data_IF_765679599370
#
_entry.id   IF_765679599370
#
_cell.length_a   1.000
_cell.length_b   1.000
_cell.length_c   1.000
_cell.angle_alpha   90.00
_cell.angle_beta   90.00
_cell.angle_gamma   90.00
#
_symmetry.space_group_name_H-M   'P 1'
#
loop_
_entity.id
_entity.type
_entity.pdbx_description
1 polymer ?
#
# COMPACT_ATOMS: atom_id res chain seq x y z
N UNK A 1 15.74 2.18 16.27
CA UNK A 1 16.01 2.75 15.42
C UNK A 1 14.95 2.26 14.16
N UNK A 2 14.21 3.00 13.45
CA UNK A 2 13.38 2.34 12.62
C UNK A 2 14.15 1.47 11.25
N UNK A 3 13.73 0.31 11.16
CA UNK A 3 13.92 -0.67 10.42
C UNK A 3 13.46 -0.45 8.96
N UNK A 4 12.28 0.62 8.65
CA UNK A 4 11.29 0.46 7.36
C UNK A 4 10.55 1.73 7.78
N UNK A 5 10.86 2.71 6.76
CA UNK A 5 9.79 4.02 6.75
C UNK A 5 8.94 4.10 5.17
N UNK A 6 8.10 4.11 5.57
CA UNK A 6 6.89 3.62 3.86
C UNK A 6 6.59 5.17 3.96
N UNK A 7 6.57 5.82 2.76
CA UNK A 7 5.74 7.00 2.36
C UNK A 7 4.45 6.76 1.51
N UNK A 8 4.05 7.04 2.18
CA UNK A 8 2.48 6.60 1.49
C UNK A 8 1.48 5.37 2.70
N UNK A 9 0.69 5.57 2.90
CA UNK A 9 -0.28 4.60 4.01
C UNK A 9 -0.95 4.28 3.44
N UNK A 10 -0.99 3.33 1.88
CA UNK A 10 -1.91 2.61 0.92
C UNK A 10 -1.72 1.31 1.69
N UNK A 11 -1.52 0.41 1.18
CA UNK A 11 -1.64 -1.47 1.89
C UNK A 11 -0.60 -1.94 1.99
N UNK A 12 0.47 -1.12 2.75
CA UNK A 12 2.48 -1.48 2.82
C UNK A 12 2.06 -1.87 4.22
N UNK A 13 1.92 -3.02 4.98
CA UNK A 13 2.27 -3.04 5.64
C UNK A 13 3.48 -4.48 5.93
N UNK A 14 4.32 -4.58 7.31
CA UNK A 14 5.15 -5.40 7.12
C UNK A 14 5.37 -5.59 8.63
N UNK A 15 5.24 -7.10 9.07
CA UNK A 15 5.22 -7.65 10.15
C UNK A 15 6.66 -7.99 10.91
N UNK A 16 7.49 -7.59 11.73
CA UNK A 16 8.12 -7.74 12.39
C UNK A 16 9.74 -6.72 12.59
N UNK A 17 9.07 -5.79 11.53
CA UNK A 17 9.99 -4.54 11.21
C UNK A 17 9.54 -3.40 12.35
N UNK A 18 10.16 -2.62 13.09
CA UNK A 18 9.83 -1.28 13.74
C UNK A 18 9.29 -0.34 12.66
N UNK A 19 8.30 -0.19 11.91
CA UNK A 19 7.98 0.20 10.91
C UNK A 19 7.59 1.42 11.25
N UNK A 20 7.50 2.78 10.41
CA UNK A 20 7.01 3.89 10.49
C UNK A 20 6.41 4.44 9.01
N UNK A 21 5.02 4.96 9.18
CA UNK A 21 4.54 5.75 8.21
C UNK A 21 4.52 7.11 8.26
N UNK A 22 4.80 7.84 6.93
CA UNK A 22 4.86 9.14 6.81
C UNK A 22 3.30 9.00 6.01
N UNK A 23 2.37 9.87 6.23
CA UNK A 23 0.99 10.09 5.78
C UNK A 23 0.32 11.60 5.51
N UNK A 24 0.31 11.91 4.42
CA UNK A 24 -0.49 13.43 4.24
C UNK A 24 -1.93 13.56 3.95
N UNK A 25 -2.34 12.53 4.12
CA UNK A 25 -3.82 12.57 3.94
C UNK A 25 -4.61 12.67 5.33
N UNK A 26 -5.30 13.47 5.78
CA UNK A 26 -5.89 14.41 7.09
C UNK A 26 -6.75 12.90 7.51
N UNK A 27 -7.58 12.60 6.63
CA UNK A 27 -8.58 11.36 6.66
C UNK A 27 -7.89 10.13 7.08
N UNK A 28 -5.90 9.73 7.29
CA UNK A 28 -5.67 8.67 6.97
C UNK A 28 -5.06 7.70 6.25
N UNK A 29 -4.60 6.99 6.22
CA UNK A 29 -4.03 6.14 5.22
C UNK A 29 -5.34 5.16 4.79
N UNK A 30 -5.10 4.77 3.27
CA UNK A 30 -6.06 4.54 2.52
C UNK A 30 -7.08 4.62 2.14
N UNK A 31 -7.34 5.88 1.73
CA UNK A 31 -8.54 6.41 1.40
C UNK A 31 -9.32 6.43 0.19
N UNK A 32 -8.50 6.04 -0.77
CA UNK A 32 -8.32 5.56 -2.25
C UNK A 32 -8.76 3.90 -2.13
N UNK A 33 -8.53 3.10 -1.44
CA UNK A 33 -9.41 2.08 -0.88
C UNK A 33 -10.91 2.21 -1.06
N UNK A 34 -11.22 3.10 0.07
CA UNK A 34 -12.57 3.58 0.01
C UNK A 34 -13.88 3.14 -1.42
N UNK A 35 -12.70 3.81 -2.01
CA UNK A 35 -13.48 4.61 -3.66
C UNK A 35 -13.18 3.36 -4.63
N UNK A 36 -12.66 2.39 -4.29
CA UNK A 36 -12.69 1.30 -5.30
C UNK A 36 -13.96 0.29 -5.07
N UNK A 37 -14.03 -0.55 -6.62
CA UNK A 37 -14.78 -1.35 -6.58
C UNK A 37 -16.86 -0.22 -6.56
N UNK A 38 -16.77 0.58 -6.72
CA UNK A 38 -17.67 1.48 -6.24
C UNK A 38 -17.67 1.67 -4.97
N UNK A 39 -16.88 1.96 -3.70
CA UNK A 39 -17.36 1.85 -2.54
C UNK A 39 -17.20 0.58 -1.82
N UNK A 40 -16.91 -0.53 -2.79
CA UNK A 40 -16.98 -2.19 -2.62
C UNK A 40 -15.76 -2.63 -1.81
N UNK A 41 -14.79 -1.96 -2.36
CA UNK A 41 -13.67 -2.71 -2.82
C UNK A 41 -13.15 -3.57 -3.43
N UNK A 42 -12.80 -3.88 -4.49
CA UNK A 42 -12.71 -5.26 -5.19
C UNK A 42 -10.60 -5.30 -4.71
N UNK A 43 -10.81 -6.37 -4.03
CA UNK A 43 -9.51 -6.95 -3.06
C UNK A 43 -8.54 -7.96 -4.07
N UNK A 44 -8.91 -8.48 -4.93
CA UNK A 44 -8.27 -9.09 -5.99
C UNK A 44 -9.20 -9.85 -7.10
N UNK A 45 -8.34 -10.80 -8.13
CA UNK A 45 -9.04 -11.71 -8.57
C UNK A 45 -8.84 -13.31 -7.81
N UNK A 46 -9.85 -13.99 -8.69
CA UNK A 46 -9.70 -15.26 -7.75
C UNK A 46 -8.97 -16.13 -8.85
N UNK A 47 -7.51 -16.20 -9.18
CA UNK A 47 -7.10 -16.54 -10.27
C UNK A 47 -6.11 -17.03 -9.81
N UNK A 48 -4.84 -18.14 -10.56
CA UNK A 48 -3.64 -18.42 -10.13
C UNK A 48 -2.72 -17.31 -11.14
N UNK A 49 -1.65 -17.37 -10.41
CA UNK A 49 -0.21 -16.68 -11.07
C UNK A 49 -0.24 -16.28 -12.28
N UNK A 50 -0.19 -17.51 -12.95
CA UNK A 50 -0.14 -17.46 -14.26
C UNK A 50 -0.97 -16.66 -15.23
N UNK A 51 -2.47 -17.12 -15.08
CA UNK A 51 -3.36 -16.25 -15.50
C UNK A 51 -3.06 -14.91 -15.09
N UNK A 52 -3.17 -14.37 -13.99
CA UNK A 52 -2.67 -13.24 -13.78
C UNK A 52 -1.87 -12.21 -14.66
N UNK A 53 -1.04 -13.02 -14.34
CA UNK A 53 0.29 -12.37 -15.28
C UNK A 53 -0.26 -12.26 -16.86
N UNK A 54 -1.27 -12.82 -17.58
CA UNK A 54 -1.82 -12.84 -18.88
C UNK A 54 -2.24 -11.41 -19.02
N UNK A 55 -2.81 -10.71 -17.67
CA UNK A 55 -3.47 -9.44 -17.98
C UNK A 55 -2.30 -8.03 -17.24
N UNK A 56 -1.39 -8.46 -17.48
CA UNK A 56 -0.03 -7.96 -17.17
C UNK A 56 0.31 -7.54 -18.34
N UNK A 57 -0.33 -5.65 -18.64
CA UNK A 57 -0.06 -5.23 -19.99
C UNK A 57 1.40 -5.14 -20.60
N UNK A 58 2.39 -4.78 -19.57
CA UNK A 58 3.53 -4.54 -19.86
C UNK A 58 4.38 -4.82 -18.79
N UNK A 59 5.46 -5.91 -19.68
CA UNK A 59 6.36 -6.65 -18.47
C UNK A 59 6.20 -7.50 -17.68
N UNK A 60 5.21 -8.27 -17.42
CA UNK A 60 4.97 -9.28 -16.80
C UNK A 60 5.78 -10.20 -15.85
N UNK A 61 6.78 -10.23 -16.30
CA UNK A 61 7.93 -11.18 -15.61
C UNK A 61 8.50 -9.80 -14.67
N UNK A 62 8.33 -8.83 -14.61
CA UNK A 62 8.85 -8.43 -13.34
C UNK A 62 8.16 -8.89 -12.10
N UNK A 63 6.78 -8.96 -12.30
CA UNK A 63 5.78 -8.35 -11.16
C UNK A 63 6.30 -10.66 -10.72
N UNK A 64 6.62 -11.68 -11.64
CA UNK A 64 6.88 -12.90 -11.44
C UNK A 64 6.90 -13.40 -9.82
N UNK A 65 8.58 -13.05 -9.52
CA UNK A 65 8.74 -13.30 -7.60
C UNK A 65 8.01 -12.35 -6.75
N UNK A 66 7.61 -11.62 -6.66
CA UNK A 66 6.54 -10.77 -6.22
C UNK A 66 4.94 -11.36 -5.79
N UNK A 67 4.60 -12.31 -7.64
CA UNK A 67 3.75 -13.06 -7.68
C UNK A 67 3.57 -14.08 -7.30
N UNK A 68 4.42 -15.28 -7.00
CA UNK A 68 4.71 -16.14 -6.33
C UNK A 68 5.18 -15.99 -4.75
N UNK A 69 5.71 -15.27 -4.54
CA UNK A 69 5.67 -14.79 -3.17
C UNK A 69 4.36 -14.50 -2.10
N UNK A 70 3.59 -13.76 -2.79
CA UNK A 70 2.27 -13.30 -2.67
C UNK A 70 1.02 -13.41 -3.84
N UNK A 71 0.70 -14.45 -3.47
CA UNK A 71 -0.63 -14.76 -4.90
C UNK A 71 -2.00 -13.96 -4.09
N UNK A 72 -2.85 -13.65 -5.46
CA UNK A 72 -4.69 -13.67 -5.20
C UNK A 72 -4.98 -14.77 -4.24
N UNK A 73 -4.08 -15.59 -4.33
CA UNK A 73 -5.15 -16.48 -3.14
C UNK A 73 -4.34 -16.55 -1.94
N UNK A 74 -2.78 -16.00 -1.60
CA UNK A 74 -2.09 -15.64 -0.22
C UNK A 74 -3.07 -14.24 0.03
N UNK A 75 -3.63 -13.27 -0.80
CA UNK A 75 -4.36 -12.22 -0.60
C UNK A 75 -5.87 -12.12 -0.14
N UNK A 76 -6.66 -13.42 -0.62
CA UNK A 76 -7.64 -13.58 0.25
C UNK A 76 -7.69 -14.53 1.91
N UNK A 77 -6.39 -15.66 1.22
CA UNK A 77 -6.28 -15.58 2.95
C UNK A 77 -5.80 -15.30 4.22
N UNK A 78 -5.06 -13.52 3.81
CA UNK A 78 -4.47 -12.99 4.54
C UNK A 78 -6.17 -12.20 5.21
N UNK A 79 -7.13 -11.37 3.94
CA UNK A 79 -8.01 -10.89 4.57
C UNK A 79 -9.19 -12.13 5.42
N UNK A 80 -9.39 -12.89 5.08
CA UNK A 80 -10.17 -14.06 5.51
C UNK A 80 -9.80 -14.32 6.64
N UNK A 81 -7.84 -13.84 7.08
CA UNK A 81 -7.67 -14.33 8.46
C UNK A 81 -7.77 -13.06 9.60
N UNK A 82 -8.05 -12.27 8.91
CA UNK A 82 -8.32 -10.70 9.38
C UNK A 82 -9.69 -10.52 9.64
N UNK A 83 -10.47 -11.45 9.40
CA UNK A 83 -11.86 -11.34 9.98
C UNK A 83 -13.00 -10.52 8.71
N UNK A 84 -11.89 -10.71 7.29
CA UNK A 84 -12.97 -10.22 6.84
C UNK A 84 -13.43 -11.14 5.66
N UNK A 85 -14.57 -11.79 5.96
CA UNK A 85 -15.16 -12.99 4.64
C UNK A 85 -15.16 -12.40 3.37
N UNK A 86 -14.95 -12.92 1.94
CA UNK A 86 -14.60 -12.76 0.59
C UNK A 86 -15.83 -13.43 -0.06
N UNK A 87 -16.13 -13.16 -1.03
CA UNK A 87 -17.02 -13.30 -2.24
C UNK A 87 -16.45 -13.19 -3.48
N UNK A 88 -16.49 -14.61 -4.05
CA UNK A 88 -16.28 -14.12 -5.22
C UNK A 88 -17.31 -13.87 -6.43
N UNK A 89 -17.47 -12.59 -7.39
CA UNK A 89 -17.83 -12.40 -7.50
C UNK A 89 -17.74 -12.47 -9.92
N UNK A 90 -19.08 -12.28 -10.90
CA UNK A 90 -18.81 -12.36 -11.86
C UNK A 90 -17.26 -11.70 -12.43
N UNK A 91 -16.39 -12.20 -13.22
CA UNK A 91 -15.22 -12.22 -13.87
C UNK A 91 -14.19 -12.42 -12.81
N UNK A 92 -14.47 -13.33 -12.19
CA UNK A 92 -13.64 -13.79 -10.72
C UNK A 92 -13.05 -12.48 -9.69
N UNK A 93 -13.52 -11.41 -9.72
CA UNK A 93 -13.77 -10.36 -8.57
C UNK A 93 -14.04 -10.48 -7.27
N UNK A 94 -12.90 -10.17 -6.20
CA UNK A 94 -13.14 -10.54 -5.24
C UNK A 94 -13.37 -9.30 -4.35
N UNK A 95 -14.62 -9.50 -3.16
CA UNK A 95 -14.89 -8.13 -2.89
C UNK A 95 -14.94 -8.91 -1.38
N UNK A 96 -15.29 -8.10 -0.10
CA UNK A 96 -15.76 -8.78 1.15
C UNK A 96 -17.21 -8.56 1.17
N UNK A 97 -17.51 -9.56 1.73
CA UNK A 97 -18.86 -10.08 1.69
C UNK A 97 -20.33 -8.82 2.26
N UNK A 98 -19.51 -8.17 3.13
CA UNK A 98 -20.24 -7.10 3.85
C UNK A 98 -20.61 -5.51 2.68
N UNK A 99 -20.01 -6.00 1.30
CA UNK A 99 -19.69 -5.13 0.18
C UNK A 99 -19.45 -3.64 0.75
N UNK A 100 -18.65 -3.48 1.47
CA UNK A 100 -18.04 -2.45 2.06
C UNK A 100 -16.70 -2.39 2.66
N UNK A 101 -15.86 -1.05 1.24
CA UNK A 101 -14.58 -1.05 1.09
C UNK A 101 -14.02 -0.53 2.69
N UNK A 102 -15.06 0.11 3.58
CA UNK A 102 -14.73 0.02 4.90
C UNK A 102 -14.21 -0.87 6.01
N UNK A 103 -14.82 -2.02 5.76
CA UNK A 103 -14.45 -3.52 6.61
C UNK A 103 -12.49 -3.80 6.52
N UNK A 104 -12.41 -3.92 4.49
CA UNK A 104 -10.99 -4.12 4.26
C UNK A 104 -10.28 -2.88 4.93
N UNK A 105 -10.64 -1.72 4.99
CA UNK A 105 -9.48 -0.97 5.39
C UNK A 105 -9.24 -0.75 6.63
N UNK A 106 -10.33 -1.26 7.80
CA UNK A 106 -10.23 -1.43 9.38
C UNK A 106 -9.44 -2.53 9.46
N UNK A 107 -9.80 -3.36 8.86
CA UNK A 107 -8.20 -4.74 8.80
C UNK A 107 -7.25 -4.60 8.45
N UNK A 108 -7.10 -3.42 7.66
CA UNK A 108 -5.66 -3.05 7.08
C UNK A 108 -5.27 -2.40 7.89
N UNK A 109 -5.67 -1.92 8.98
CA UNK A 109 -5.52 -0.80 9.69
C UNK A 109 -5.06 -1.46 11.01
N UNK A 110 -6.16 -2.33 11.54
CA UNK A 110 -5.53 -3.56 12.57
C UNK A 110 -3.93 -4.43 12.47
N UNK A 111 -4.08 -4.70 11.10
CA UNK A 111 -3.06 -5.53 10.70
C UNK A 111 -1.78 -4.67 11.22
N UNK A 112 -1.79 -3.10 10.81
CA UNK A 112 -0.80 -2.15 10.71
C UNK A 112 -0.58 -1.96 12.19
N UNK A 113 -1.23 -2.10 13.16
CA UNK A 113 -1.81 -1.48 14.30
C UNK A 113 0.04 -1.28 14.56
N UNK A 114 0.85 -1.78 14.78
CA UNK A 114 1.93 -1.69 15.04
C UNK A 114 3.41 -0.93 14.77
N UNK A 115 2.51 0.00 13.47
CA UNK A 115 3.63 0.76 12.95
C UNK A 115 3.26 2.35 13.11
N UNK A 116 4.23 3.49 13.74
CA UNK A 116 4.17 4.73 13.73
C UNK A 116 3.22 5.19 12.94
N UNK A 117 2.26 5.46 12.74
CA UNK A 117 1.40 6.68 11.70
C UNK A 117 2.04 8.40 12.08
N UNK A 118 2.73 9.10 11.51
CA UNK A 118 3.08 10.10 11.35
C UNK A 118 2.89 10.63 10.08
N UNK A 119 2.07 12.13 11.02
CA UNK A 119 0.64 12.59 9.53
C UNK A 119 1.74 14.13 9.03
N UNK A 120 2.27 14.14 7.55
CA UNK A 120 3.04 14.82 7.15
C UNK A 120 3.19 14.39 5.44
N UNK A 121 3.66 15.17 5.04
CA UNK A 121 4.13 14.98 3.18
C UNK A 121 4.99 14.78 2.93
N UNK A 122 5.88 13.58 2.51
CA UNK A 122 7.11 13.36 1.88
C UNK A 122 7.45 14.72 1.05
N UNK A 123 8.84 15.70 1.95
CA UNK A 123 9.35 16.98 0.64
C UNK A 123 10.57 15.96 0.26
N UNK A 124 11.68 15.33 0.45
CA UNK A 124 12.91 15.46 -0.02
C UNK A 124 13.17 14.10 0.77
N UNK A 125 14.18 12.81 -0.16
CA UNK A 125 14.84 12.13 0.47
C UNK A 125 16.12 12.58 1.09
N UNK A 126 16.68 11.46 2.27
CA UNK A 126 17.84 11.98 2.77
C UNK A 126 18.39 10.96 2.01
N UNK A 127 19.64 11.61 1.13
CA UNK A 127 20.39 10.51 0.75
C UNK A 127 21.99 11.17 1.25
N UNK A 128 22.73 9.44 1.57
CA UNK A 128 24.11 9.94 2.31
C UNK A 128 24.97 8.50 1.89
N UNK A 129 26.13 8.47 1.22
CA UNK A 129 26.76 7.71 0.49
C UNK A 129 26.21 6.82 -0.44
N UNK A 130 25.20 7.72 -1.27
CA UNK A 130 24.75 6.80 -2.22
C UNK A 130 23.46 5.99 -2.02
N UNK A 131 22.86 6.52 -0.46
CA UNK A 131 22.06 5.51 -0.09
C UNK A 131 21.01 6.09 0.61
N UNK A 132 19.82 5.91 0.40
CA UNK A 132 18.42 6.38 1.20
C UNK A 132 17.95 6.22 2.56
N UNK A 133 18.47 7.23 3.19
CA UNK A 133 18.60 6.79 4.95
C UNK A 133 17.21 7.78 5.26
N UNK A 134 16.22 8.28 4.74
CA UNK A 134 15.18 8.65 5.42
C UNK A 134 14.19 9.48 4.10
N UNK A 135 13.52 10.62 5.15
CA UNK A 135 12.99 11.35 4.24
C UNK A 135 12.44 12.82 5.10
N UNK A 136 12.51 14.15 4.76
CA UNK A 136 12.59 14.92 5.24
C UNK A 136 10.61 15.61 4.51
N UNK A 137 10.02 15.73 6.13
CA UNK A 137 8.36 16.08 5.60
C UNK A 137 8.63 18.05 5.30
N UNK A 138 7.95 18.04 5.02
CA UNK A 138 7.20 19.56 4.72
C UNK A 138 7.32 20.87 5.53
N UNK A 139 7.02 20.41 6.96
CA UNK A 139 7.29 20.45 8.29
C UNK A 139 8.75 21.10 8.75
N UNK A 140 9.93 20.69 7.84
CA UNK A 140 11.10 20.74 7.93
C UNK A 140 11.78 19.09 8.90
N UNK A 141 11.18 18.80 9.72
CA UNK A 141 11.17 17.21 10.50
C UNK A 141 11.83 16.10 9.72
N UNK A 142 12.61 15.39 10.24
CA UNK A 142 13.73 14.31 9.83
C UNK A 142 13.08 12.61 9.87
N UNK A 143 12.90 12.01 9.01
CA UNK A 143 12.42 10.74 9.69
C UNK A 143 13.75 9.75 8.94
N UNK A 144 14.45 9.09 10.11
CA UNK A 144 15.40 8.12 9.44
C UNK A 144 14.94 6.52 9.57
N UNK A 145 15.45 5.76 8.55
CA UNK A 145 15.35 4.61 8.30
C UNK A 145 16.29 3.71 7.75
N UNK A 146 16.45 2.25 8.09
CA UNK A 146 17.34 1.75 7.45
C UNK A 146 17.09 1.60 6.17
N UNK A 147 16.31 1.68 5.84
CA UNK A 147 14.94 1.10 4.23
C UNK A 147 14.17 2.60 4.17
N UNK A 148 13.79 2.99 3.11
CA UNK A 148 12.96 3.98 2.88
C UNK A 148 11.89 3.08 1.34
N UNK A 149 10.75 3.16 1.42
CA UNK A 149 9.75 2.33 0.26
C UNK A 149 8.73 3.44 0.10
N UNK A 150 8.70 3.78 -0.78
CA UNK A 150 7.66 4.87 -1.17
C UNK A 150 6.31 3.84 -2.14
N UNK A 151 5.27 4.59 -1.44
CA UNK A 151 4.02 3.69 -1.79
C UNK A 151 2.91 4.84 -1.72
N UNK A 152 3.29 6.23 -2.40
CA UNK A 152 2.74 7.57 -2.84
C UNK A 152 1.39 7.40 -3.90
N UNK A 153 1.33 6.17 -4.66
CA UNK A 153 0.23 5.82 -5.57
C UNK A 153 0.44 6.26 -6.60
N UNK A 154 -0.08 6.75 -7.83
CA UNK A 154 0.27 7.57 -8.87
C UNK A 154 -0.50 8.87 -9.18
N UNK A 155 -0.88 9.48 -10.11
CA UNK A 155 -1.79 10.48 -10.43
C UNK A 155 -3.45 10.40 -10.52
N UNK A 156 -3.62 9.37 -10.45
CA UNK A 156 -5.39 9.53 -10.53
C UNK A 156 -5.52 9.42 -9.17
N UNK A 157 -7.08 10.06 -8.61
CA UNK A 157 -7.71 10.60 -8.09
C UNK A 157 -6.55 11.19 -7.12
N UNK A 158 -6.36 12.41 -7.29
CA UNK A 158 -5.55 13.25 -6.07
C UNK A 158 -5.70 13.23 -4.43
N UNK A 159 -7.33 13.77 -4.95
CA UNK A 159 -7.93 13.83 -3.56
C UNK A 159 -7.97 12.71 -2.66
N UNK A 160 -7.47 11.90 -2.94
CA UNK A 160 -7.70 10.70 -2.52
C UNK A 160 -5.81 10.64 -2.03
N UNK A 161 -5.23 11.18 -2.30
CA UNK A 161 -3.55 10.94 -1.68
C UNK A 161 -2.87 10.59 -3.37
N UNK A 162 -3.28 10.44 -4.06
CA UNK A 162 -2.51 9.84 -5.26
C UNK A 162 -2.34 10.94 -6.16
N UNK A 163 -1.36 11.90 -5.64
CA UNK A 163 -0.79 13.34 -6.36
C UNK A 163 0.12 13.23 -7.23
N UNK A 164 1.18 12.27 -7.48
CA UNK A 164 2.01 12.05 -8.14
C UNK A 164 3.45 12.41 -7.35
N UNK A 165 3.09 13.01 -6.12
CA UNK A 165 4.53 13.39 -5.04
C UNK A 165 5.50 11.71 -5.29
N UNK A 166 5.31 10.65 -5.28
CA UNK A 166 6.21 9.26 -5.49
C UNK A 166 7.30 9.82 -6.65
N UNK A 167 6.70 10.41 -7.55
CA UNK A 167 7.50 10.87 -8.89
C UNK A 167 8.31 11.92 -8.88
N UNK A 168 8.10 12.60 -7.85
CA UNK A 168 8.97 14.12 -7.82
C UNK A 168 10.51 13.17 -6.56
N UNK A 169 9.84 12.25 -5.51
CA UNK A 169 10.78 11.92 -4.92
C UNK A 169 11.63 10.68 -5.54
N UNK A 170 11.24 9.93 -6.65
CA UNK A 170 12.03 8.99 -7.14
C UNK A 170 13.46 9.69 -8.46
N UNK A 171 13.29 11.11 -8.78
CA UNK A 171 14.02 11.88 -9.42
C UNK A 171 15.34 12.28 -8.71
N UNK A 172 14.85 12.19 -7.14
CA UNK A 172 16.15 12.66 -6.34
C UNK A 172 17.18 12.31 -6.00
#
# INVERSE_FOLDING_TARGET
MTDLLIIGGGAACTRGLTTAVVEHNPKGPGQKLLITGKGRCNVTNDCDVREFLNYVRHNPRFLYSALYAFSPASAMELFESLGVPLKTERGRRVFPQSDRAADVLAALRSYAADAKFVHGSAKELLIEDGRCVGVRTSDGKTHRAAHVLVTTGGTSYPATGSDGSGYKLARQ
#
